data_IF_097125286361
#
_entry.id   IF_097125286361
#
_cell.length_a   1.000
_cell.length_b   1.000
_cell.length_c   1.000
_cell.angle_alpha   90.00
_cell.angle_beta   90.00
_cell.angle_gamma   90.00
#
_symmetry.space_group_name_H-M   'P 1'
#
loop_
_entity.id
_entity.type
_entity.pdbx_description
1 polymer ?
#
# COMPACT_ATOMS: atom_id res chain seq x y z
N UNK A 1 -2.19 -2.28 -2.28
CA UNK A 1 -3.59 -2.53 -3.54
C UNK A 1 -3.14 -3.47 -4.06
N UNK A 2 -3.63 -4.58 -4.64
CA UNK A 2 -4.06 -5.86 -5.49
C UNK A 2 -5.03 -5.09 -6.87
N UNK A 3 -4.50 -4.74 -8.21
CA UNK A 3 -5.07 -5.04 -9.08
C UNK A 3 -4.43 -5.90 -10.25
N UNK A 4 -5.45 -6.50 -10.37
CA UNK A 4 -5.24 -8.17 -11.31
C UNK A 4 -5.83 -7.88 -12.88
N UNK A 5 -5.44 -8.62 -13.77
CA UNK A 5 -6.19 -8.79 -15.01
C UNK A 5 -7.12 -9.83 -14.73
N UNK A 6 -8.36 -9.08 -15.14
CA UNK A 6 -9.44 -10.69 -15.34
C UNK A 6 -9.77 -10.60 -16.50
N UNK A 7 -10.70 -11.88 -16.75
CA UNK A 7 -10.83 -12.08 -18.03
C UNK A 7 -11.21 -10.97 -19.01
N UNK A 8 -10.71 -11.36 -20.58
CA UNK A 8 -10.98 -9.97 -21.51
C UNK A 8 -9.64 -9.15 -21.21
N UNK A 9 -8.76 -8.92 -20.89
CA UNK A 9 -7.81 -8.25 -20.46
C UNK A 9 -7.89 -6.96 -19.98
N UNK A 10 -9.33 -7.16 -19.23
CA UNK A 10 -9.68 -5.85 -18.37
C UNK A 10 -8.61 -6.17 -16.76
N UNK A 11 -8.99 -4.64 -16.30
CA UNK A 11 -8.30 -4.00 -14.55
C UNK A 11 -9.54 -4.66 -13.63
N UNK A 12 -9.40 -5.14 -12.66
CA UNK A 12 -10.10 -5.84 -11.49
C UNK A 12 -9.08 -5.46 -10.12
N UNK A 13 -9.69 -5.27 -9.57
CA UNK A 13 -9.54 -4.80 -7.91
C UNK A 13 -9.40 -6.22 -7.06
N UNK A 14 -8.72 -6.53 -6.39
CA UNK A 14 -8.50 -7.81 -5.57
C UNK A 14 -9.14 -7.38 -4.29
N UNK A 15 -9.73 -7.87 -3.67
CA UNK A 15 -10.59 -7.39 -2.18
C UNK A 15 -10.39 -9.37 -1.14
N UNK A 16 -10.12 -8.93 -0.20
CA UNK A 16 -10.89 -10.23 0.47
C UNK A 16 -11.75 -9.98 1.32
N UNK A 17 -12.82 -10.88 0.66
CA UNK A 17 -14.07 -11.10 1.49
C UNK A 17 -13.76 -12.09 2.56
N UNK A 18 -15.26 -12.07 3.97
CA UNK A 18 -15.10 -13.07 4.70
C UNK A 18 -15.31 -14.83 3.70
N UNK A 19 -15.60 -14.86 2.41
CA UNK A 19 -15.53 -16.49 1.62
C UNK A 19 -14.21 -16.49 1.07
N UNK A 20 -13.43 -15.93 0.88
CA UNK A 20 -12.31 -15.43 0.47
C UNK A 20 -11.59 -14.47 -0.67
N UNK A 21 -10.80 -14.57 -1.24
CA UNK A 21 -10.29 -13.80 -2.35
C UNK A 21 -11.34 -13.39 -3.75
N UNK A 22 -11.43 -12.25 -3.80
CA UNK A 22 -12.30 -11.86 -4.70
C UNK A 22 -11.97 -10.44 -5.50
N UNK A 23 -12.40 -10.58 -6.64
CA UNK A 23 -12.19 -9.40 -7.65
C UNK A 23 -13.29 -8.76 -7.65
N UNK A 24 -12.91 -7.67 -7.85
CA UNK A 24 -13.87 -6.46 -8.39
C UNK A 24 -13.62 -6.04 -9.76
N UNK A 25 -14.45 -5.89 -10.26
CA UNK A 25 -14.49 -5.58 -12.02
C UNK A 25 -14.82 -4.04 -12.09
N UNK A 26 -13.61 -3.63 -12.00
CA UNK A 26 -13.95 -1.77 -11.78
C UNK A 26 -14.82 -1.40 -12.85
N UNK A 27 -14.86 -1.88 -14.25
CA UNK A 27 -15.39 -0.77 -15.06
C UNK A 27 -17.37 -1.35 -14.97
N UNK A 28 -17.32 -2.59 -14.86
CA UNK A 28 -18.52 -2.82 -14.34
C UNK A 28 -19.31 -2.22 -13.13
N UNK A 29 -18.47 -1.53 -12.20
CA UNK A 29 -18.49 -1.18 -10.92
C UNK A 29 -18.43 0.59 -10.48
N UNK A 30 -18.75 0.62 -12.16
CA UNK A 30 -18.92 2.36 -12.14
C UNK A 30 -19.98 3.04 -11.50
N UNK A 31 -21.12 2.42 -11.26
CA UNK A 31 -22.06 2.52 -10.77
C UNK A 31 -22.42 3.14 -9.70
N UNK A 32 -21.54 2.67 -9.00
CA UNK A 32 -21.23 2.42 -7.15
C UNK A 32 -20.77 4.32 -6.72
N UNK A 33 -20.15 4.89 -8.26
CA UNK A 33 -20.21 6.34 -8.05
C UNK A 33 -21.03 7.53 -8.46
N UNK A 34 -22.18 7.00 -9.34
CA UNK A 34 -23.09 8.12 -9.74
C UNK A 34 -23.79 8.82 -9.28
N UNK A 35 -23.88 8.51 -8.10
CA UNK A 35 -25.12 9.29 -6.65
C UNK A 35 -24.39 10.26 -6.18
N UNK A 36 -23.02 9.92 -5.41
CA UNK A 36 -21.95 10.56 -4.37
C UNK A 36 -20.93 11.21 -5.18
N UNK A 37 -20.34 10.55 -6.40
CA UNK A 37 -18.87 11.30 -7.13
C UNK A 37 -18.97 10.43 -8.30
N UNK A 38 -19.56 10.86 -8.98
CA UNK A 38 -19.60 10.93 -10.86
C UNK A 38 -18.47 10.86 -11.49
N UNK A 39 -17.56 12.33 -10.77
CA UNK A 39 -16.32 12.78 -11.03
C UNK A 39 -15.59 11.72 -11.52
N UNK A 40 -15.05 10.92 -9.86
CA UNK A 40 -14.23 9.47 -9.49
C UNK A 40 -14.42 8.70 -10.87
N UNK A 41 -16.15 8.56 -10.62
CA UNK A 41 -16.46 7.53 -11.85
C UNK A 41 -16.16 7.34 -13.70
N UNK A 42 -15.98 8.87 -13.63
CA UNK A 42 -15.88 9.48 -14.84
C UNK A 42 -13.74 8.98 -15.47
N UNK A 43 -13.62 9.51 -13.96
CA UNK A 43 -12.04 9.69 -14.41
C UNK A 43 -11.47 8.19 -14.81
N UNK A 44 -12.09 7.56 -13.67
CA UNK A 44 -11.44 5.70 -13.65
C UNK A 44 -11.93 5.65 -15.03
N UNK A 45 -13.26 5.89 -15.89
CA UNK A 45 -13.79 5.06 -17.24
C UNK A 45 -12.86 5.54 -17.63
N UNK A 46 -12.02 7.16 -17.98
CA UNK A 46 -11.66 7.77 -19.04
C UNK A 46 -10.16 6.85 -19.19
N UNK A 47 -9.35 6.74 -17.63
CA UNK A 47 -8.08 5.81 -17.77
C UNK A 47 -8.19 4.74 -18.35
N UNK A 48 -9.32 3.87 -17.82
CA UNK A 48 -9.42 2.33 -18.36
C UNK A 48 -10.02 2.08 -19.57
N UNK A 49 -9.94 3.25 -20.63
CA UNK A 49 -10.79 3.10 -21.88
C UNK A 49 -9.33 3.02 -22.56
N UNK A 50 -8.36 3.37 -22.07
CA UNK A 50 -6.98 3.64 -23.02
C UNK A 50 -6.50 2.12 -23.08
N UNK A 51 -5.81 1.89 -24.30
CA UNK A 51 -5.38 0.99 -25.24
C UNK A 51 -4.60 0.09 -24.42
N UNK A 52 -3.55 0.72 -23.54
CA UNK A 52 -2.44 0.16 -22.45
C UNK A 52 -2.77 0.98 -21.34
N UNK A 53 -4.07 0.16 -20.84
CA UNK A 53 -4.69 0.57 -18.93
C UNK A 53 -4.10 0.36 -18.68
N UNK A 54 -2.92 -0.28 -18.11
CA UNK A 54 -1.53 -0.40 -17.30
C UNK A 54 -0.45 0.75 -17.12
N UNK A 55 -0.30 1.07 -18.58
CA UNK A 55 0.56 2.86 -18.25
C UNK A 55 -0.45 3.18 -17.85
N UNK A 56 -1.82 3.88 -18.47
CA UNK A 56 -2.58 4.84 -18.29
C UNK A 56 -3.36 4.79 -16.41
N UNK A 57 -2.98 3.51 -16.09
CA UNK A 57 -3.07 3.56 -14.63
C UNK A 57 -2.22 4.09 -14.09
N UNK A 58 -0.99 3.70 -13.96
CA UNK A 58 0.31 4.09 -13.24
C UNK A 58 0.38 5.55 -12.83
N UNK A 59 0.28 6.11 -14.64
CA UNK A 59 0.64 7.60 -15.24
C UNK A 59 -0.33 8.52 -14.16
N UNK A 60 -1.78 8.25 -13.73
CA UNK A 60 -2.96 8.86 -13.12
C UNK A 60 -3.05 8.54 -12.10
N UNK A 61 -2.20 7.49 -11.45
CA UNK A 61 -2.21 6.79 -9.94
C UNK A 61 -2.63 7.70 -8.47
N UNK A 62 -1.99 9.05 -8.80
CA UNK A 62 -2.53 10.13 -7.82
C UNK A 62 -3.91 10.46 -8.00
N UNK A 63 -4.36 10.50 -8.78
CA UNK A 63 -5.82 11.01 -8.96
C UNK A 63 -6.65 9.53 -8.90
N UNK A 64 -6.40 8.40 -8.85
CA UNK A 64 -7.10 6.89 -9.02
C UNK A 64 -7.06 6.59 -7.62
N UNK A 65 -5.99 7.04 -6.65
CA UNK A 65 -6.01 6.15 -5.66
C UNK A 65 -7.07 6.25 -4.62
N UNK A 66 -7.71 7.28 -4.42
CA UNK A 66 -8.83 7.90 -3.67
C UNK A 66 -9.98 7.23 -4.03
N UNK A 67 -10.51 6.91 -5.13
CA UNK A 67 -11.46 6.70 -6.02
C UNK A 67 -11.20 4.79 -6.01
N UNK A 68 -10.22 4.36 -6.62
CA UNK A 68 -10.49 2.90 -6.05
C UNK A 68 -10.02 2.29 -4.49
N UNK A 69 -9.56 2.91 -3.33
CA UNK A 69 -9.86 2.51 -2.21
C UNK A 69 -11.09 2.79 -2.10
N UNK A 70 -12.17 4.20 -2.53
CA UNK A 70 -13.30 4.11 -2.19
C UNK A 70 -14.02 2.59 -2.67
N UNK A 71 -13.85 2.40 -3.86
CA UNK A 71 -14.18 1.44 -4.62
C UNK A 71 -14.07 -0.19 -3.66
N UNK A 72 -13.10 -0.36 -3.35
CA UNK A 72 -12.51 -1.25 -2.28
C UNK A 72 -12.98 -1.30 -1.01
N UNK A 73 -13.60 -0.22 -0.42
CA UNK A 73 -14.28 -0.16 0.89
C UNK A 73 -15.50 -0.58 0.83
N UNK A 74 -16.44 0.32 -0.71
CA UNK A 74 -17.40 -0.24 -0.50
C UNK A 74 -18.03 -1.88 -0.68
N UNK A 75 -17.39 -2.36 -1.46
CA UNK A 75 -17.09 -4.03 -1.90
C UNK A 75 -16.63 -4.58 -0.43
N UNK A 76 -16.14 -3.81 0.35
CA UNK A 76 -15.72 -5.00 1.64
C UNK A 76 -16.82 -4.40 2.70
N UNK A 77 -17.64 -3.50 2.57
CA UNK A 77 -19.00 -3.44 3.46
C UNK A 77 -20.48 -3.58 3.08
N UNK A 78 -20.24 -3.89 1.81
CA UNK A 78 -21.69 -3.85 1.21
C UNK A 78 -21.33 -4.88 -0.08
N UNK A 79 -20.49 -5.75 -0.12
CA UNK A 79 -20.54 -6.71 -0.83
C UNK A 79 -22.07 -6.93 -1.76
N UNK A 80 -22.77 -7.12 -1.40
CA UNK A 80 -23.92 -7.23 -2.08
C UNK A 80 -25.03 -6.18 -2.85
N UNK A 81 -24.07 -4.98 -2.70
CA UNK A 81 -25.01 -3.86 -3.64
C UNK A 81 -24.71 -4.34 -5.22
N UNK A 82 -25.78 -4.10 -5.95
CA UNK A 82 -26.29 -4.23 -7.07
C UNK A 82 -25.31 -3.67 -8.06
N UNK A 83 -24.90 -2.81 -8.01
CA UNK A 83 -23.88 -1.93 -9.10
C UNK A 83 -22.47 -2.30 -8.81
N UNK A 84 -21.74 -3.15 -7.87
CA UNK A 84 -20.57 -3.88 -7.64
C UNK A 84 -20.90 -5.02 -8.73
N UNK A 85 -19.30 -5.38 -9.28
CA UNK A 85 -19.48 -6.62 -9.92
C UNK A 85 -18.58 -7.54 -9.34
N UNK A 86 -18.42 -8.25 -8.79
CA UNK A 86 -17.75 -8.67 -7.75
C UNK A 86 -17.65 -10.45 -8.05
N UNK A 87 -16.30 -11.02 -7.85
CA UNK A 87 -16.46 -12.32 -8.59
C UNK A 87 -15.42 -13.31 -7.50
N UNK A 88 -15.30 -14.34 -7.43
CA UNK A 88 -14.19 -15.32 -6.84
C UNK A 88 -13.25 -15.08 -7.28
N UNK A 89 -12.04 -14.99 -6.89
CA UNK A 89 -10.92 -15.34 -7.52
C UNK A 89 -10.20 -16.53 -7.47
N UNK A 90 -9.76 -16.46 -8.46
CA UNK A 90 -8.81 -18.06 -8.94
C UNK A 90 -7.89 -17.65 -9.85
N UNK A 91 -6.31 -17.83 -9.24
CA UNK A 91 -5.07 -17.39 -9.90
C UNK A 91 -4.72 -18.11 -11.10
N UNK A 92 -5.86 -19.40 -11.02
CA UNK A 92 -5.60 -20.56 -12.45
C UNK A 92 -6.26 -20.65 -12.95
N UNK A 93 -7.40 -20.21 -13.16
CA UNK A 93 -8.50 -19.95 -14.08
C UNK A 93 -8.82 -18.55 -14.85
N UNK A 94 -8.47 -17.48 -14.61
CA UNK A 94 -8.74 -16.28 -15.38
C UNK A 94 -7.77 -16.17 -16.67
N UNK A 95 -7.10 -16.98 -17.13
CA UNK A 95 -6.50 -17.12 -18.35
C UNK A 95 -6.79 -18.16 -19.59
N UNK A 96 -7.59 -18.34 -20.17
CA UNK A 96 -7.21 -19.47 -20.57
C UNK A 96 -5.88 -19.70 -22.01
N UNK A 97 -5.58 -18.60 -22.60
CA UNK A 97 -4.40 -18.20 -22.89
C UNK A 97 -2.96 -17.63 -21.46
N UNK A 98 -1.93 -18.19 -21.93
CA UNK A 98 -0.91 -17.91 -20.75
C UNK A 98 -0.70 -16.56 -21.02
N UNK A 99 -0.74 -15.86 -20.09
CA UNK A 99 -0.50 -14.41 -19.80
C UNK A 99 0.68 -13.48 -20.76
N UNK A 100 0.65 -13.39 -21.55
CA UNK A 100 1.87 -12.22 -22.30
C UNK A 100 1.27 -10.85 -21.49
N UNK A 101 1.99 -10.79 -20.54
CA UNK A 101 1.97 -9.45 -20.03
C UNK A 101 1.83 -9.11 -18.55
N UNK A 102 1.81 -8.79 -17.98
CA UNK A 102 1.38 -8.12 -16.55
C UNK A 102 0.13 -8.31 -16.63
N UNK A 103 0.38 -9.37 -15.12
CA UNK A 103 -0.83 -9.77 -14.75
C UNK A 103 -1.35 -9.41 -13.10
N UNK A 104 -0.43 -9.02 -12.06
CA UNK A 104 -0.93 -7.89 -11.25
C UNK A 104 0.31 -6.65 -11.16
N UNK A 105 -0.50 -6.19 -10.14
CA UNK A 105 0.43 -4.89 -9.78
C UNK A 105 -0.42 -4.85 -8.40
N UNK A 106 1.00 -5.07 -7.20
CA UNK A 106 0.29 -4.55 -6.05
C UNK A 106 1.00 -3.12 -5.40
N UNK A 107 0.46 -2.15 -5.48
CA UNK A 107 0.46 -0.83 -4.43
C UNK A 107 0.52 -0.62 -3.38
N UNK A 108 2.01 -0.12 -2.54
CA UNK A 108 1.79 -0.15 -1.24
C UNK A 108 2.44 1.65 -1.33
N UNK A 109 1.08 2.05 0.14
CA UNK A 109 1.62 3.61 -0.12
C UNK A 109 2.66 3.43 0.96
N UNK A 110 3.30 4.46 0.55
CA UNK A 110 5.00 4.27 0.84
C UNK A 110 4.91 5.63 2.41
N UNK A 111 3.69 5.78 2.52
CA UNK A 111 3.61 6.85 3.93
C UNK A 111 3.35 6.21 5.10
N UNK A 112 3.09 4.79 4.75
CA UNK A 112 3.48 3.83 5.94
C UNK A 112 5.25 3.23 6.33
N UNK A 113 5.80 3.60 5.48
CA UNK A 113 7.33 3.92 5.26
C UNK A 113 7.66 5.27 6.13
N UNK A 114 7.69 4.86 7.32
CA UNK A 114 8.17 6.00 8.35
C UNK A 114 9.27 6.54 7.58
N UNK A 115 9.34 7.87 7.46
CA UNK A 115 10.53 8.21 6.25
C UNK A 115 11.53 7.87 7.40
N UNK A 116 12.44 7.11 6.57
CA UNK A 116 13.91 6.54 7.17
C UNK A 116 14.74 7.68 6.79
N UNK A 117 14.87 8.72 8.05
CA UNK A 117 15.71 9.80 7.83
C UNK A 117 16.77 9.22 8.23
N UNK A 118 17.77 8.99 6.78
CA UNK A 118 19.07 8.01 7.53
C UNK A 118 19.99 8.63 8.36
N UNK A 119 19.58 10.43 8.09
CA UNK A 119 20.49 11.89 8.47
C UNK A 119 20.07 11.73 10.25
N UNK A 120 19.40 10.90 10.64
CA UNK A 120 18.39 11.43 12.03
C UNK A 120 18.23 12.78 12.07
N UNK A 121 18.18 14.10 11.21
CA UNK A 121 17.49 15.15 11.19
C UNK A 121 16.52 15.91 11.62
N UNK A 122 15.15 14.97 12.11
CA UNK A 122 13.96 14.93 12.33
C UNK A 122 14.61 14.48 13.87
N UNK A 123 15.08 13.44 14.27
CA UNK A 123 15.13 13.09 16.03
C UNK A 123 16.49 14.17 16.17
N UNK A 124 17.33 15.10 15.67
CA UNK A 124 18.05 16.03 16.45
C UNK A 124 16.91 17.36 16.63
N UNK A 125 16.37 17.68 15.50
CA UNK A 125 15.31 18.58 15.73
C UNK A 125 14.27 18.35 17.01
N UNK A 126 13.74 17.49 17.15
CA UNK A 126 13.11 16.83 18.31
C UNK A 126 13.97 17.04 19.76
N UNK A 127 14.76 16.60 19.13
CA UNK A 127 15.93 16.50 20.48
C UNK A 127 16.61 18.21 21.02
N UNK A 128 16.53 19.23 20.11
CA UNK A 128 17.33 20.07 20.31
C UNK A 128 15.48 21.14 20.32
N UNK A 129 14.57 20.83 19.97
CA UNK A 129 13.46 21.82 19.71
C UNK A 129 12.58 21.85 21.34
N UNK A 130 13.09 21.22 22.30
CA UNK A 130 12.30 21.65 23.71
C UNK A 130 13.14 22.60 24.30
N UNK A 131 12.37 23.75 24.61
CA UNK A 131 13.02 25.23 25.72
C UNK A 131 12.45 24.45 27.07
N UNK A 132 13.72 25.06 27.32
CA UNK A 132 13.64 24.83 29.19
C UNK A 132 12.27 25.22 30.04
N UNK A 133 11.50 24.24 30.63
CA UNK A 133 11.30 24.55 31.98
C UNK A 133 10.55 23.38 32.83
N UNK A 134 11.17 23.47 34.19
CA UNK A 134 11.39 22.66 35.36
C UNK A 134 10.19 21.12 35.85
N UNK A 135 11.38 20.36 35.93
CA UNK A 135 10.83 19.26 37.11
C UNK A 135 10.19 18.64 37.35
N UNK A 136 10.09 17.59 37.41
CA UNK A 136 9.90 16.53 38.63
C UNK A 136 10.65 15.26 38.55
N UNK A 137 11.64 14.22 39.59
CA UNK A 137 11.24 13.14 39.77
C UNK A 137 11.20 12.13 39.82
N UNK A 138 11.00 10.99 38.81
CA UNK A 138 10.19 9.97 39.24
C UNK A 138 11.80 8.71 39.20
N UNK A 139 12.22 8.35 40.06
CA UNK A 139 12.54 7.10 40.54
C UNK A 139 11.52 6.01 39.68
N UNK A 140 12.45 4.61 39.27
CA UNK A 140 12.14 3.32 39.46
C UNK A 140 13.00 2.52 38.61
N UNK A 141 14.07 2.10 38.80
CA UNK A 141 14.56 0.36 38.43
C UNK A 141 13.48 -0.20 38.54
N UNK A 142 13.43 -1.26 37.32
CA UNK A 142 13.82 -2.51 37.40
C UNK A 142 13.56 -3.10 35.88
N UNK A 143 13.93 -4.43 35.84
CA UNK A 143 13.99 -5.31 35.35
C UNK A 143 14.41 -5.76 33.59
N UNK A 144 14.94 -6.68 33.48
CA UNK A 144 14.81 -7.17 31.77
C UNK A 144 15.99 -8.10 31.69
N UNK A 145 16.53 -9.22 32.28
CA UNK A 145 18.22 -9.06 31.08
C UNK A 145 18.04 -9.59 30.19
N UNK A 146 18.98 -9.42 28.85
CA UNK A 146 19.19 -9.43 27.79
C UNK A 146 19.14 -8.71 26.42
N UNK A 147 19.68 -7.58 26.53
CA UNK A 147 19.86 -7.48 25.55
C UNK A 147 21.72 -7.17 25.05
N UNK A 148 22.11 -7.71 23.94
CA UNK A 148 23.49 -7.54 23.77
C UNK A 148 23.37 -6.12 22.70
N UNK A 149 23.86 -5.74 23.02
CA UNK A 149 24.54 -3.98 22.36
C UNK A 149 25.79 -4.25 21.91
N UNK A 150 25.80 -4.36 20.34
CA UNK A 150 26.80 -4.66 19.61
C UNK A 150 27.51 -2.99 19.18
N UNK A 151 28.41 -2.73 19.60
CA UNK A 151 29.01 -1.04 18.66
C UNK A 151 29.98 -1.79 18.54
N UNK A 152 29.43 -1.29 17.15
CA UNK A 152 30.57 -0.94 15.78
C UNK A 152 31.60 0.23 15.88
N UNK A 153 31.53 0.87 17.03
CA UNK A 153 32.70 2.07 16.99
C UNK A 153 33.70 2.01 17.25
N UNK A 154 34.41 0.87 17.53
CA UNK A 154 35.40 0.52 17.60
C UNK A 154 36.30 -0.44 16.17
N UNK A 155 36.75 0.92 15.13
CA UNK A 155 38.32 0.36 14.40
C UNK A 155 39.06 1.11 14.40
N UNK A 156 40.20 1.05 15.43
CA UNK A 156 41.48 0.36 15.10
C UNK A 156 42.89 0.20 16.29
N UNK A 157 42.93 -0.98 16.24
CA UNK A 157 43.95 -1.41 17.51
C UNK A 157 44.72 -1.69 16.55
N UNK A 158 46.03 -1.41 16.18
CA UNK A 158 47.13 -1.79 15.01
C UNK A 158 47.96 -2.73 15.73
N UNK A 159 47.68 -3.72 14.68
CA UNK A 159 48.13 -5.52 15.10
C UNK A 159 50.06 -4.52 15.09
N UNK A 160 50.84 -5.41 16.47
CA UNK A 160 51.93 -5.74 16.59
C UNK A 160 52.40 -6.83 15.85
N UNK A 161 53.47 -7.02 15.26
CA UNK A 161 53.91 -8.10 14.37
C UNK A 161 55.07 -8.68 15.47
N UNK A 162 54.64 -10.29 14.91
CA UNK A 162 55.17 -11.05 16.32
C UNK A 162 56.94 -11.45 15.89
N UNK A 163 57.59 -11.48 16.59
CA UNK A 163 59.13 -11.45 16.48
C UNK A 163 58.78 -13.29 16.66
#
# INVERSE_FOLDING_TARGET
>A
MNLVRIDGGKIGLLVQLRTGPHVVDIVKSLGVFAARDPVSGSLINGVLKERCAWVALVNNWDYLRMPLKLLARTALTNADDSRLAIYPFAYGRQTTDPPRGIVAIDITDAADLEIHDPTGRLVMAKQFGVSVDDHVQQDVSSMGENVQVIDFSRRNQPRTPRK
#
